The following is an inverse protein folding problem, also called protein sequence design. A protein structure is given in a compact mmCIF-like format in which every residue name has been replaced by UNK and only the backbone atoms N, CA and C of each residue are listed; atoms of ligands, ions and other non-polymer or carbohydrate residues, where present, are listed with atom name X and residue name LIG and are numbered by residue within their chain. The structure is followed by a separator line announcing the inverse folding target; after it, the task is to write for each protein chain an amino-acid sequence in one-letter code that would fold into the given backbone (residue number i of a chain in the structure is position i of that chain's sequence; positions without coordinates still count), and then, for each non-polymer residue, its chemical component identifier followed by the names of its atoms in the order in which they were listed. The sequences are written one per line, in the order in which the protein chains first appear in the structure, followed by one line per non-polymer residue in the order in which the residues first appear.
data_IF_704696324358
#
_entry.id   IF_704696324358
#
_cell.length_a   1.000
_cell.length_b   1.000
_cell.length_c   1.000
_cell.angle_alpha   90.00
_cell.angle_beta   90.00
_cell.angle_gamma   90.00
#
_symmetry.space_group_name_H-M   'P 1'
#
loop_
_entity.id
_entity.type
_entity.pdbx_description
1 polymer ?
#
# COMPACT_ATOMS: atom_id res chain seq x y z
N UNK A 1 -11.95 1.43 -30.87
CA UNK A 1 -13.34 1.43 -30.86
C UNK A 1 -13.49 2.55 -29.75
N UNK A 2 -14.75 2.91 -30.29
CA UNK A 2 -14.94 4.15 -29.52
C UNK A 2 -16.11 3.53 -28.39
N UNK A 3 -15.45 3.48 -26.53
CA UNK A 3 -16.27 3.47 -25.82
C UNK A 3 -17.04 3.63 -25.48
N UNK A 4 -17.77 5.12 -26.24
CA UNK A 4 -19.40 5.82 -25.56
C UNK A 4 -20.23 4.96 -26.51
N UNK A 5 -19.48 4.43 -27.82
CA UNK A 5 -20.83 3.66 -28.54
C UNK A 5 -20.93 2.26 -28.03
N UNK A 6 -19.71 1.83 -27.53
CA UNK A 6 -19.74 0.55 -26.96
C UNK A 6 -20.94 0.38 -26.19
N UNK A 7 -20.82 1.59 -24.89
CA UNK A 7 -21.62 1.36 -23.65
C UNK A 7 -23.33 1.83 -24.09
N UNK A 8 -23.55 2.42 -25.33
CA UNK A 8 -24.39 2.68 -25.71
C UNK A 8 -25.01 1.57 -25.90
N UNK A 9 -24.55 0.64 -26.59
CA UNK A 9 -25.06 -0.78 -27.13
C UNK A 9 -25.23 -1.67 -25.63
N UNK A 10 -23.92 -1.80 -25.01
CA UNK A 10 -24.14 -3.09 -23.62
C UNK A 10 -25.66 -1.96 -22.96
N UNK A 11 -25.84 -1.02 -22.80
CA UNK A 11 -27.03 -0.71 -21.83
C UNK A 11 -28.19 -0.93 -22.41
N UNK A 12 -28.16 -1.22 -23.47
CA UNK A 12 -29.75 -2.07 -24.39
C UNK A 12 -29.26 -3.86 -24.27
N UNK A 13 -28.56 -4.07 -23.74
CA UNK A 13 -28.67 -5.81 -23.61
C UNK A 13 -29.27 -6.41 -22.99
N UNK A 14 -29.46 -7.59 -22.62
CA UNK A 14 -30.66 -8.14 -21.53
C UNK A 14 -29.26 -8.74 -20.28
N UNK A 15 -29.22 -8.91 -19.00
CA UNK A 15 -28.82 -9.22 -18.31
C UNK A 15 -27.92 -10.48 -18.51
N UNK A 16 -28.43 -11.91 -19.51
CA UNK A 16 -27.97 -12.89 -19.71
C UNK A 16 -26.88 -12.39 -20.88
N UNK A 17 -26.99 -11.64 -21.95
CA UNK A 17 -26.06 -11.40 -22.79
C UNK A 17 -25.05 -10.75 -22.34
N UNK A 18 -25.19 -9.53 -20.86
CA UNK A 18 -23.79 -9.16 -20.15
C UNK A 18 -23.08 -10.34 -19.91
N UNK A 19 -24.00 -10.78 -19.19
CA UNK A 19 -22.94 -12.13 -18.47
C UNK A 19 -22.23 -12.72 -19.40
N UNK A 20 -23.15 -13.67 -20.44
CA UNK A 20 -22.03 -14.24 -21.70
C UNK A 20 -21.11 -12.78 -22.00
N UNK A 21 -21.18 -12.34 -22.33
CA UNK A 21 -20.17 -11.16 -22.72
C UNK A 21 -18.93 -11.21 -21.46
N UNK A 22 -19.46 -10.67 -20.47
CA UNK A 22 -18.25 -11.24 -19.51
C UNK A 22 -17.59 -12.58 -18.80
N UNK A 23 -18.22 -13.38 -19.57
CA UNK A 23 -17.69 -14.37 -19.53
C UNK A 23 -16.64 -14.90 -20.50
N UNK A 24 -17.20 -14.65 -21.65
CA UNK A 24 -16.04 -14.75 -22.99
C UNK A 24 -14.62 -13.43 -22.38
N UNK A 25 -15.16 -12.25 -22.09
CA UNK A 25 -13.71 -11.61 -21.60
C UNK A 25 -13.29 -12.07 -20.42
N UNK A 26 -13.72 -12.93 -19.44
CA UNK A 26 -12.87 -13.51 -18.52
C UNK A 26 -11.62 -14.08 -19.14
N UNK A 27 -12.23 -15.35 -19.99
CA UNK A 27 -11.44 -16.13 -20.37
C UNK A 27 -10.12 -15.46 -21.76
N UNK A 28 -10.38 -14.56 -22.02
CA UNK A 28 -9.51 -13.53 -22.57
C UNK A 28 -8.36 -12.52 -21.85
N UNK A 29 -8.74 -12.48 -20.50
CA UNK A 29 -8.00 -11.66 -19.65
C UNK A 29 -6.63 -12.88 -18.90
N UNK A 30 -5.94 -12.42 -18.81
CA UNK A 30 -4.94 -12.78 -17.66
C UNK A 30 -5.32 -12.90 -16.59
N UNK A 31 -4.56 -13.72 -15.42
CA UNK A 31 -4.98 -13.74 -13.94
C UNK A 31 -5.05 -12.37 -13.61
N UNK A 32 -3.68 -11.50 -13.36
CA UNK A 32 -3.66 -10.09 -13.17
C UNK A 32 -4.94 -9.06 -13.40
N UNK A 33 -5.56 -9.20 -14.74
CA UNK A 33 -5.98 -8.92 -15.09
C UNK A 33 -7.97 -8.97 -14.29
N UNK A 34 -8.30 -10.14 -14.36
CA UNK A 34 -9.44 -10.95 -13.64
C UNK A 34 -8.95 -10.86 -12.24
N UNK A 35 -7.88 -11.08 -10.95
CA UNK A 35 -7.78 -10.38 -10.39
C UNK A 35 -8.09 -8.75 -10.14
N UNK A 36 -8.02 -7.80 -10.81
CA UNK A 36 -8.39 -6.26 -10.71
C UNK A 36 -9.84 -6.03 -10.80
N UNK A 37 -10.40 -6.74 -12.01
CA UNK A 37 -12.01 -6.74 -12.45
C UNK A 37 -12.77 -7.34 -11.18
N UNK A 38 -12.57 -8.44 -10.96
CA UNK A 38 -13.14 -9.55 -10.50
C UNK A 38 -12.72 -9.85 -8.99
N UNK A 39 -12.04 -9.44 -8.63
CA UNK A 39 -11.19 -9.76 -7.36
C UNK A 39 -12.24 -8.93 -6.00
N UNK A 40 -12.58 -7.90 -6.11
CA UNK A 40 -13.48 -7.11 -5.19
C UNK A 40 -15.17 -7.80 -5.03
N UNK A 41 -15.34 -8.66 -5.80
CA UNK A 41 -16.53 -9.27 -5.75
C UNK A 41 -16.39 -10.33 -5.52
N UNK A 42 -15.21 -11.24 -5.78
CA UNK A 42 -15.10 -12.17 -5.06
C UNK A 42 -14.93 -12.65 -3.61
N UNK A 43 -13.70 -11.24 -3.25
CA UNK A 43 -14.01 -10.67 -2.11
C UNK A 43 -14.93 -10.62 -1.17
N UNK A 44 -15.95 -9.60 -1.49
CA UNK A 44 -17.26 -9.55 -1.01
C UNK A 44 -18.23 -10.90 -0.33
N UNK A 45 -17.54 -11.91 -0.86
CA UNK A 45 -18.02 -13.08 -0.45
C UNK A 45 -17.59 -13.68 0.58
N UNK A 46 -16.12 -13.12 0.96
CA UNK A 46 -15.28 -13.95 2.30
C UNK A 46 -15.74 -12.82 3.43
N UNK A 47 -15.83 -13.59 4.81
CA UNK A 47 -16.01 -12.72 6.06
C UNK A 47 -14.59 -12.01 6.20
N UNK A 48 -14.84 -10.65 6.50
CA UNK A 48 -13.65 -9.52 6.44
C UNK A 48 -12.40 -10.34 7.20
N UNK A 49 -12.73 -10.89 8.54
CA UNK A 49 -11.93 -11.84 9.22
C UNK A 49 -10.46 -12.68 8.60
N UNK A 50 -11.22 -13.21 7.52
CA UNK A 50 -10.64 -14.28 6.72
C UNK A 50 -10.14 -13.73 5.35
N UNK A 51 -10.49 -12.68 5.22
CA UNK A 51 -9.66 -11.43 4.29
C UNK A 51 -8.45 -10.97 4.83
N UNK A 52 -8.46 -10.77 6.07
CA UNK A 52 -7.73 -9.90 6.30
C UNK A 52 -6.50 -10.92 7.17
N UNK A 53 -6.82 -12.00 7.11
CA UNK A 53 -5.95 -13.29 7.71
C UNK A 53 -4.75 -13.53 6.50
N UNK A 54 -5.46 -13.69 5.19
CA UNK A 54 -4.78 -14.01 3.83
C UNK A 54 -4.02 -12.49 3.28
N UNK A 55 -4.28 -11.50 3.29
CA UNK A 55 -3.84 -10.56 3.12
C UNK A 55 -2.35 -10.32 4.32
N UNK A 56 -2.43 -10.73 5.79
CA UNK A 56 -1.07 -10.79 6.96
C UNK A 56 -0.21 -11.52 6.14
N UNK A 57 -1.20 -13.14 6.03
CA UNK A 57 0.36 -13.98 5.38
C UNK A 57 0.36 -13.75 4.13
N UNK A 58 0.06 -13.22 3.23
CA UNK A 58 0.46 -12.63 2.07
C UNK A 58 1.79 -11.57 2.33
N UNK A 59 1.68 -10.82 3.56
CA UNK A 59 2.65 -9.88 3.23
C UNK A 59 3.62 -10.31 3.94
N UNK A 60 3.40 -11.21 4.83
CA UNK A 60 4.17 -12.23 5.67
C UNK A 60 5.23 -12.56 4.59
N UNK A 61 4.67 -13.48 3.83
CA UNK A 61 5.46 -14.24 2.95
C UNK A 61 6.58 -13.36 1.77
N UNK A 62 5.77 -12.26 1.28
CA UNK A 62 6.27 -11.38 0.57
C UNK A 62 7.39 -10.71 1.25
N UNK A 63 7.07 -10.27 2.64
CA UNK A 63 8.60 -10.02 3.14
C UNK A 63 9.78 -10.68 3.25
N UNK A 64 9.21 -12.53 3.47
CA UNK A 64 10.13 -13.39 3.25
C UNK A 64 11.42 -13.75 2.53
N UNK A 65 10.39 -13.52 0.85
CA UNK A 65 10.93 -13.07 -0.34
C UNK A 65 11.44 -12.31 -0.40
N UNK A 66 11.41 -11.16 0.14
CA UNK A 66 12.13 -9.77 -0.57
C UNK A 66 13.41 -10.12 0.26
N UNK A 67 13.10 -10.32 1.52
CA UNK A 67 14.59 -10.74 2.28
C UNK A 67 15.61 -11.29 1.87
N UNK A 68 14.84 -13.07 1.15
CA UNK A 68 15.88 -13.99 0.59
C UNK A 68 16.41 -13.38 -0.52
N UNK A 69 16.32 -11.98 -0.94
CA UNK A 69 16.69 -12.15 -2.58
C UNK A 69 16.07 -12.39 -3.43
N UNK A 70 15.01 -13.01 -3.79
CA UNK A 70 14.24 -13.37 -4.90
C UNK A 70 13.69 -12.19 -5.95
N UNK A 71 13.55 -11.05 -5.33
CA UNK A 71 13.97 -10.12 -6.61
C UNK A 71 14.91 -9.11 -6.55
N UNK A 72 15.62 -9.77 -5.94
CA UNK A 72 17.37 -8.73 -6.15
C UNK A 72 17.94 -9.68 -7.58
N UNK A 73 18.43 -8.85 -8.54
CA UNK A 73 18.59 -9.21 -9.90
C UNK A 73 19.50 -8.59 -10.41
N UNK A 74 20.80 -8.11 -9.90
CA UNK A 74 21.65 -7.46 -10.35
C UNK A 74 22.24 -7.80 -12.07
N UNK A 75 22.58 -6.58 -12.61
CA UNK A 75 22.94 -7.02 -13.71
C UNK A 75 24.49 -5.89 -14.11
N UNK A 76 25.27 -6.04 -15.11
CA UNK A 76 25.90 -5.14 -15.21
C UNK A 76 26.07 -3.92 -16.57
N UNK A 77 25.62 -2.44 -15.43
CA UNK A 77 25.43 -1.49 -16.02
C UNK A 77 26.54 -1.25 -16.89
N UNK A 78 25.71 -0.45 -17.76
CA UNK A 78 26.64 0.46 -18.81
C UNK A 78 25.68 1.10 -20.13
N UNK A 79 26.20 2.02 -20.69
CA UNK A 79 25.97 3.28 -21.56
C UNK A 79 24.43 2.61 -22.14
N UNK A 80 24.13 1.80 -22.47
CA UNK A 80 22.89 1.07 -23.46
C UNK A 80 22.21 0.27 -22.65
N UNK A 81 22.09 0.31 -20.84
CA UNK A 81 21.34 -0.12 -20.53
C UNK A 81 20.92 0.40 -18.90
N UNK A 82 21.73 1.42 -18.75
CA UNK A 82 21.56 2.38 -17.48
C UNK A 82 20.15 2.36 -17.32
N UNK A 83 19.12 2.51 -17.99
CA UNK A 83 17.63 2.61 -18.08
C UNK A 83 16.90 1.83 -18.11
N UNK A 84 17.19 0.53 -18.18
CA UNK A 84 16.75 -0.83 -17.55
C UNK A 84 16.56 -1.10 -16.43
N UNK A 85 15.07 -1.48 -15.82
CA UNK A 85 14.60 -1.94 -15.05
C UNK A 85 14.35 -3.56 -14.93
N UNK A 86 14.83 -4.21 -14.09
CA UNK A 86 14.91 -5.72 -13.97
C UNK A 86 13.12 -6.04 -13.57
N UNK A 87 12.97 -6.91 -14.65
CA UNK A 87 11.50 -7.38 -14.34
C UNK A 87 11.02 -7.64 -12.68
N UNK A 88 12.01 -8.63 -12.36
CA UNK A 88 12.02 -8.60 -10.35
C UNK A 88 12.19 -7.18 -10.05
N UNK A 89 12.38 -6.38 -10.11
CA UNK A 89 12.25 -4.81 -9.71
C UNK A 89 10.72 -4.56 -9.93
N UNK A 90 10.75 -4.69 -11.15
CA UNK A 90 8.94 -3.91 -11.56
C UNK A 90 8.22 -5.11 -10.63
N UNK A 91 7.71 -6.42 -10.67
CA UNK A 91 7.12 -7.11 -9.96
C UNK A 91 6.63 -7.18 -8.48
N UNK A 92 8.48 -6.27 -7.80
CA UNK A 92 8.36 -6.21 -6.40
C UNK A 92 7.15 -4.93 -6.37
N UNK A 93 7.52 -4.20 -6.90
CA UNK A 93 6.94 -2.59 -6.63
C UNK A 93 5.51 -3.18 -7.06
N UNK A 94 4.79 -3.13 -8.03
CA UNK A 94 3.27 -4.25 -8.44
C UNK A 94 2.63 -5.01 -6.71
N UNK A 95 3.49 -6.46 -6.29
CA UNK A 95 3.05 -6.36 -5.06
C UNK A 95 2.91 -5.77 -4.20
N UNK A 96 3.95 -5.18 -3.97
CA UNK A 96 4.13 -4.33 -2.64
C UNK A 96 2.99 -2.79 -2.83
N UNK A 97 2.41 -2.64 -3.87
CA UNK A 97 1.09 -1.54 -4.65
C UNK A 97 0.22 -2.48 -4.25
N UNK A 98 -0.70 -3.55 -4.61
CA UNK A 98 -1.35 -4.73 -4.46
C UNK A 98 -1.38 -5.03 -2.79
N UNK A 99 -0.50 -5.10 -2.13
CA UNK A 99 -0.55 -5.17 -0.43
C UNK A 99 -1.01 -4.47 0.07
N UNK A 100 -0.42 -3.35 -0.21
CA UNK A 100 -0.83 -1.66 0.33
C UNK A 100 -2.21 -1.66 0.10
N UNK A 101 -2.63 -1.81 -0.79
CA UNK A 101 -4.47 -1.25 -1.28
C UNK A 101 -5.26 -2.75 -0.66
N UNK A 102 -4.49 -3.66 -0.81
CA UNK A 102 -5.44 -4.75 -0.11
C UNK A 102 -5.43 -4.57 1.66
N UNK A 103 -4.52 -4.27 2.20
CA UNK A 103 -4.33 -3.87 3.61
C UNK A 103 -5.20 -2.34 3.66
N UNK A 104 -5.64 -1.24 3.09
CA UNK A 104 -6.26 -0.14 2.85
C UNK A 104 -7.61 -0.93 3.04
N UNK A 105 -8.16 -1.81 2.15
CA UNK A 105 -9.17 -2.40 1.94
C UNK A 105 -9.72 -3.24 3.47
N UNK A 106 -8.44 -3.86 4.02
CA UNK A 106 -9.21 -4.65 5.48
C UNK A 106 -9.41 -3.38 6.38
N UNK A 107 -8.76 -2.74 6.11
CA UNK A 107 -9.06 -1.62 7.37
C UNK A 107 -10.34 -0.52 7.31
N UNK A 108 -10.83 -0.80 5.82
CA UNK A 108 -12.15 -0.35 5.68
C UNK A 108 -13.15 -0.95 6.25
N UNK A 109 -13.07 -2.05 6.35
CA UNK A 109 -13.88 -3.02 6.74
C UNK A 109 -13.66 -3.51 8.20
N UNK A 110 -12.90 -2.66 8.90
CA UNK A 110 -12.73 -2.42 10.11
C UNK A 110 -11.95 -3.50 11.17
N UNK A 111 -11.17 -4.21 10.19
CA UNK A 111 -10.22 -5.28 10.83
C UNK A 111 -9.13 -4.53 11.24
N UNK A 112 -8.97 -3.69 11.91
CA UNK A 112 -7.84 -2.05 12.21
C UNK A 112 -6.91 -2.93 12.55
N UNK A 113 -6.90 -4.11 13.37
CA UNK A 113 -5.75 -4.79 13.98
C UNK A 113 -4.86 -5.74 12.59
N UNK A 114 -5.32 -6.16 12.14
CA UNK A 114 -4.80 -7.00 10.62
C UNK A 114 -4.11 -5.89 10.02
N UNK A 115 -4.79 -5.14 9.57
CA UNK A 115 -4.66 -4.25 9.04
C UNK A 115 -3.18 -3.07 9.61
N UNK A 116 -3.14 -3.07 10.27
CA UNK A 116 -1.74 -2.67 11.38
C UNK A 116 -0.42 -3.58 11.23
N UNK A 117 -0.65 -4.61 11.45
CA UNK A 117 -0.04 -5.79 11.32
C UNK A 117 0.74 -5.94 9.39
N UNK A 118 -0.23 -5.89 9.02
CA UNK A 118 0.19 -5.70 7.29
C UNK A 118 0.93 -4.77 7.04
N UNK A 119 0.33 -3.21 7.42
CA UNK A 119 1.06 -2.12 6.96
C UNK A 119 2.51 -2.18 7.91
N UNK A 120 2.63 -2.55 9.17
CA UNK A 120 4.06 -2.27 9.94
C UNK A 120 5.10 -3.54 8.47
N UNK A 121 4.56 -4.76 8.65
CA UNK A 121 5.61 -5.92 8.04
C UNK A 121 5.62 -4.95 6.11
N UNK A 122 4.67 -4.05 5.47
CA UNK A 122 5.08 -3.58 4.10
C UNK A 122 5.81 -2.37 4.15
N UNK A 123 5.58 -1.56 5.46
CA UNK A 123 6.58 -0.24 5.82
C UNK A 123 8.08 -0.70 6.07
N UNK A 124 8.44 -1.62 6.86
CA UNK A 124 9.01 -2.26 7.09
C UNK A 124 10.48 -2.43 6.08
N UNK A 125 9.61 -3.16 4.99
CA UNK A 125 10.09 -3.48 3.61
C UNK A 125 10.69 -2.08 3.13
N UNK A 126 9.33 -1.15 2.66
CA UNK A 126 10.02 0.07 2.05
C UNK A 126 11.27 0.97 3.05
N UNK A 127 10.95 0.79 4.18
CA UNK A 127 12.09 0.85 5.04
C UNK A 127 13.70 0.61 4.52
N UNK A 128 13.62 -0.78 4.53
CA UNK A 128 14.89 -1.57 4.15
C UNK A 128 15.24 -1.36 2.62
N UNK A 129 14.78 -0.99 2.01
CA UNK A 129 14.66 -0.62 0.61
C UNK A 129 15.39 0.64 0.17
N UNK A 130 14.74 1.66 0.67
CA UNK A 130 15.14 2.81 0.67
C UNK A 130 16.68 3.33 1.90
N UNK A 131 16.95 1.92 2.53
CA UNK A 131 18.11 1.98 3.46
C UNK A 131 19.10 1.15 2.55
N UNK A 132 19.03 1.03 1.73
CA UNK A 132 19.52 0.75 0.63
C UNK A 132 20.15 -1.16 0.94
N UNK A 133 19.08 -1.87 1.29
CA UNK A 133 19.28 -3.20 1.33
C UNK A 133 19.01 -4.12 0.29
N UNK A 134 19.34 -4.83 -0.06
CA UNK A 134 19.70 -5.82 -1.63
C UNK A 134 18.69 -6.64 -1.25
N UNK A 135 17.01 -5.66 -1.63
CA UNK A 135 15.75 -6.22 -1.59
C UNK A 135 15.73 -6.19 -3.23
N UNK A 136 16.31 -5.17 -3.94
CA UNK A 136 15.94 -5.01 -5.23
C UNK A 136 17.00 -4.33 -5.97
N UNK A 137 17.09 -4.85 -7.30
CA UNK A 137 18.07 -4.07 -8.28
C UNK A 137 17.83 -2.63 -8.81
N UNK A 138 18.22 -1.59 -8.04
CA UNK A 138 17.69 -0.24 -8.53
C UNK A 138 18.34 1.39 -8.27
N UNK A 139 19.33 1.32 -8.75
CA UNK A 139 20.68 3.21 -8.32
C UNK A 139 19.49 4.15 -8.02
N UNK A 140 18.27 4.15 -8.62
CA UNK A 140 17.41 5.68 -8.76
C UNK A 140 15.81 5.60 -8.38
N UNK A 141 15.82 4.29 -7.87
CA UNK A 141 14.27 3.71 -7.63
C UNK A 141 13.88 3.97 -5.95
N UNK A 142 12.83 4.73 -5.80
CA UNK A 142 12.56 4.62 -4.12
C UNK A 142 11.15 4.59 -4.07
N UNK A 143 10.71 4.81 -3.04
CA UNK A 143 9.11 4.49 -2.72
C UNK A 143 7.78 5.44 -3.21
N UNK A 144 8.32 6.29 -4.40
CA UNK A 144 7.77 6.58 -5.10
C UNK A 144 7.26 6.02 -6.43
N UNK A 145 7.91 4.94 -6.58
CA UNK A 145 7.28 4.02 -7.61
C UNK A 145 6.18 3.25 -7.36
N UNK A 146 6.13 2.92 -5.79
CA UNK A 146 4.94 2.05 -5.19
C UNK A 146 3.61 2.50 -6.12
N UNK A 147 2.88 1.49 -6.78
CA UNK A 147 1.30 1.72 -7.24
C UNK A 147 0.84 2.00 -6.57
N UNK A 148 -0.41 3.22 -6.81
CA UNK A 148 -1.30 3.57 -5.81
C UNK A 148 -0.98 5.08 -4.81
N UNK A 149 -2.19 5.03 -4.41
CA UNK A 149 -2.10 6.68 -3.45
C UNK A 149 -1.26 6.55 -2.13
N UNK A 150 -0.18 6.88 -2.01
CA UNK A 150 0.29 6.99 -0.55
C UNK A 150 -0.83 7.60 0.45
N UNK A 151 -1.29 8.74 0.13
CA UNK A 151 -1.94 9.17 1.06
C UNK A 151 -3.51 8.65 1.90
N UNK A 152 -3.69 7.81 0.94
CA UNK A 152 -4.88 6.79 1.46
C UNK A 152 -4.29 5.72 2.09
N UNK A 153 -3.17 4.94 1.68
CA UNK A 153 -2.03 4.40 2.73
C UNK A 153 -1.71 4.29 3.69
N UNK A 154 -1.36 5.85 3.70
CA UNK A 154 -1.36 6.70 5.08
C UNK A 154 -2.32 6.69 5.91
N UNK A 155 -3.78 7.40 5.55
CA UNK A 155 -4.72 7.48 6.19
C UNK A 155 -5.49 6.44 6.64
N UNK A 156 -5.51 5.34 5.96
CA UNK A 156 -5.89 3.92 6.28
C UNK A 156 -4.96 3.20 7.38
N UNK A 157 -3.63 3.50 7.24
CA UNK A 157 -2.58 2.61 8.34
C UNK A 157 -2.85 3.68 10.04
N UNK A 158 -2.73 4.97 9.55
CA UNK A 158 -2.93 6.08 10.55
C UNK A 158 -4.32 5.79 11.71
N UNK A 159 -5.20 5.81 10.66
CA UNK A 159 -6.22 5.38 11.35
C UNK A 159 -6.42 4.07 11.89
N UNK A 160 -6.09 3.41 11.52
CA UNK A 160 -6.21 1.73 12.62
C UNK A 160 -5.41 2.26 13.07
N UNK A 161 -4.40 2.80 13.22
CA UNK A 161 -3.10 2.82 14.67
C UNK A 161 -3.68 3.17 15.92
N UNK A 162 -4.74 4.48 15.26
CA UNK A 162 -5.52 5.39 16.08
C UNK A 162 -6.23 4.17 17.11
N UNK A 163 -6.83 3.54 16.12
CA UNK A 163 -8.09 2.46 17.08
C UNK A 163 -7.22 1.20 17.89
N UNK A 164 -6.26 0.86 17.38
CA UNK A 164 -5.88 -0.30 18.03
C UNK A 164 -4.55 -0.51 19.27
N UNK A 165 -4.02 0.79 18.98
CA UNK A 165 -2.36 1.54 19.43
C UNK A 165 -3.15 2.37 21.26
N UNK A 166 -2.07 1.95 21.86
CA UNK A 166 -2.46 3.11 23.25
C UNK A 166 -1.50 4.14 22.90
N UNK A 167 -1.69 5.33 23.58
CA UNK A 167 -1.17 6.60 23.48
C UNK A 167 0.46 6.35 22.97
N UNK A 168 1.24 6.32 23.98
CA UNK A 168 2.26 6.22 23.61
C UNK A 168 2.94 4.64 22.76
N UNK A 169 2.36 3.47 22.01
CA UNK A 169 2.52 2.68 20.97
C UNK A 169 2.31 3.64 19.60
N UNK A 170 1.25 4.55 19.92
CA UNK A 170 0.92 5.13 18.95
C UNK A 170 2.12 6.30 18.36
N UNK A 171 2.53 6.66 19.25
CA UNK A 171 3.49 7.81 19.06
C UNK A 171 4.96 7.09 18.34
N UNK A 172 5.18 5.70 19.18
CA UNK A 172 6.07 5.01 18.57
C UNK A 172 6.35 4.60 17.49
N UNK A 173 5.03 4.55 16.92
CA UNK A 173 4.89 4.28 15.42
C UNK A 173 4.75 5.55 14.35
N UNK A 174 4.40 6.47 15.09
CA UNK A 174 4.08 7.71 13.96
C UNK A 174 5.33 8.41 14.01
N UNK A 175 6.13 8.78 14.96
CA UNK A 175 7.25 9.03 15.19
C UNK A 175 8.31 8.48 13.88
N UNK A 176 8.44 7.39 13.54
CA UNK A 176 9.73 7.49 12.57
C UNK A 176 8.83 7.56 11.13
N UNK A 177 7.78 7.30 11.16
CA UNK A 177 6.79 7.69 9.86
C UNK A 177 6.85 8.89 9.50
N UNK A 178 6.93 10.29 10.55
CA UNK A 178 7.55 11.46 10.66
C UNK A 178 8.86 11.85 10.26
N UNK A 179 9.87 10.83 10.28
CA UNK A 179 11.31 10.54 9.98
C UNK A 179 11.64 10.76 8.41
N UNK A 180 10.54 9.55 8.22
CA UNK A 180 11.15 8.85 6.83
C UNK A 180 11.82 9.86 5.75
N UNK A 181 10.56 10.65 5.85
CA UNK A 181 11.64 11.37 4.33
C UNK A 181 12.23 12.89 4.87
N UNK A 182 13.21 13.16 4.49
CA UNK A 182 13.17 14.78 4.14
C UNK A 182 12.57 15.49 4.27
N UNK A 183 11.87 15.45 3.27
CA UNK A 183 10.63 16.60 2.36
C UNK A 183 9.89 17.08 3.69
N UNK A 184 9.62 18.02 4.05
CA UNK A 184 8.68 18.85 5.20
C UNK A 184 6.91 18.86 4.43
N UNK A 185 6.97 19.17 3.47
CA UNK A 185 5.59 18.05 2.92
C UNK A 185 5.14 16.89 3.39
N UNK A 186 6.07 15.92 3.18
CA UNK A 186 5.84 14.64 3.53
C UNK A 186 5.19 14.23 5.05
N UNK A 187 6.64 15.14 5.82
CA UNK A 187 6.09 14.97 7.20
C UNK A 187 5.12 16.33 7.74
N UNK A 188 4.34 16.94 7.06
CA UNK A 188 3.22 17.78 7.36
C UNK A 188 1.82 17.08 7.27
N UNK A 189 2.26 15.73 5.68
CA UNK A 189 1.53 15.29 5.45
C UNK A 189 0.78 13.97 6.95
N UNK A 190 1.72 13.40 6.97
CA UNK A 190 1.74 12.34 8.08
C UNK A 190 1.49 13.06 9.54
N UNK A 191 1.87 14.02 9.89
CA UNK A 191 1.21 14.46 11.13
C UNK A 191 -0.42 15.75 11.01
N UNK A 192 -0.44 15.56 9.84
CA UNK A 192 -1.78 16.34 9.72
C UNK A 192 -2.64 15.04 9.67
N UNK A 193 -2.14 13.59 9.35
CA UNK A 193 -3.01 12.81 9.39
C UNK A 193 -3.05 11.84 10.60
N UNK A 194 -2.30 11.95 11.28
CA UNK A 194 -2.40 11.78 12.54
C UNK A 194 -2.32 12.06 13.89
N UNK A 195 -2.77 13.60 13.77
CA UNK A 195 -3.59 14.62 14.77
C UNK A 195 -5.26 14.49 13.90
N UNK A 196 -5.74 14.39 12.31
CA UNK A 196 -7.02 13.84 12.36
C UNK A 196 -7.60 12.81 12.97
N UNK A 197 -6.68 11.49 12.92
CA UNK A 197 -7.03 10.27 13.86
C UNK A 197 -6.90 10.06 15.02
N UNK A 198 -6.39 10.95 15.40
CA UNK A 198 -5.63 10.35 17.44
C UNK A 198 -7.02 10.87 18.10
N UNK A 199 -6.55 10.24 19.41
CA UNK A 199 -7.44 10.45 20.44
C UNK A 199 -6.79 12.16 20.74
N UNK A 200 -7.30 12.27 21.95
CA UNK A 200 -6.99 13.91 22.87
C UNK A 200 -5.21 13.02 23.51
N UNK A 201 -5.85 11.80 24.29
CA UNK A 201 -4.36 11.47 24.34
C UNK A 201 -3.45 11.30 23.74
N UNK A 202 -3.38 10.45 22.52
CA UNK A 202 -2.65 10.12 21.37
C UNK A 202 -1.73 11.07 21.02
N UNK A 203 -2.98 12.69 20.61
CA UNK A 203 -2.72 14.12 20.42
C UNK A 203 -1.16 14.51 21.17
N UNK A 204 -2.10 14.27 22.52
CA UNK A 204 -1.12 15.15 23.47
C UNK A 204 0.25 14.41 23.45
N UNK A 205 0.23 13.10 23.96
CA UNK A 205 1.55 12.45 23.52
C UNK A 205 2.24 12.94 22.50
N UNK A 206 1.69 12.59 21.33
CA UNK A 206 2.21 12.99 20.14
C UNK A 206 3.20 14.25 20.05
N UNK A 207 2.17 15.17 20.30
CA UNK A 207 2.91 16.70 20.06
C UNK A 207 4.06 16.94 21.33
N UNK A 208 4.14 15.98 22.31
CA UNK A 208 5.09 16.26 23.04
C UNK A 208 6.41 15.47 22.17
N UNK A 209 6.16 14.68 21.85
CA UNK A 209 7.39 13.56 21.14
C UNK A 209 7.77 14.36 20.06
N UNK A 210 7.33 15.19 19.45
CA UNK A 210 7.67 15.82 18.10
C UNK A 210 8.24 17.52 18.43
N UNK A 211 7.69 17.96 20.12
CA UNK A 211 9.03 19.10 20.40
C UNK A 211 9.77 18.38 20.97
N UNK A 212 9.91 17.43 21.79
CA UNK A 212 11.35 16.98 22.23
C UNK A 212 12.21 16.39 21.32
N UNK A 213 12.08 16.07 20.05
CA UNK A 213 12.54 15.34 18.91
C UNK A 213 12.92 16.76 18.14
N UNK A 214 12.56 17.75 18.22
CA UNK A 214 12.75 18.92 17.34
C UNK A 214 12.06 18.57 16.11
N UNK A 215 10.64 17.81 15.77
CA UNK A 215 10.64 17.52 14.37
C UNK A 215 9.86 18.92 13.75
N UNK A 216 10.13 19.40 12.63
CA UNK A 216 9.76 20.35 12.00
C UNK A 216 8.00 20.16 11.57
N UNK A 217 7.37 20.31 12.00
CA UNK A 217 5.87 20.16 11.41
C UNK A 217 5.43 21.54 11.35
N UNK A 218 4.30 22.24 10.52
CA UNK A 218 3.51 23.09 10.02
C UNK A 218 2.46 22.70 10.40
N UNK A 219 1.66 22.76 11.81
CA UNK A 219 0.43 23.14 12.27
C UNK A 219 -0.50 23.92 11.43
N UNK A 220 -1.22 23.84 10.15
CA UNK A 220 -2.02 24.11 9.21
C UNK A 220 -3.13 24.33 10.58
N UNK A 221 -3.62 25.14 10.98
CA UNK A 221 -4.95 25.65 12.32
C UNK A 221 -6.13 25.61 10.66
#
# INVERSE_FOLDING_TARGET
MNEDALFKVLKRQTKATLLELLDSAYYEMNTQQRRHIFGALMEESKPAKAIAREIKKESEEFYQESIAGIYYAPFAMNSKNFSHIPEETEEWFEKLGDLLQASTQVAKQKEHKSAVESFEILYQLIEKMECGEEIIFADEYGSWMIPGNEQDFLDAYISSLADVKTPEEYTKVVIPLLKRDSYTSFCNKVYSLAVKHSSKAQESTLKAAVKEQKIKTTSRR
#
